data_IF_750201874457
#
_entry.id   IF_750201874457
#
_cell.length_a   1.000
_cell.length_b   1.000
_cell.length_c   1.000
_cell.angle_alpha   90.00
_cell.angle_beta   90.00
_cell.angle_gamma   90.00
#
_symmetry.space_group_name_H-M   'P 1'
#
loop_
_entity.id
_entity.type
_entity.pdbx_description
1 polymer ?
#
# COMPACT_ATOMS: atom_id res chain seq x y z
N UNK A 1 13.55 -45.33 1.45
CA UNK A 1 13.13 -43.96 2.07
C UNK A 1 14.23 -43.67 2.38
N UNK A 2 14.86 -42.64 2.10
CA UNK A 2 16.47 -41.94 2.69
C UNK A 2 15.40 -40.83 3.72
N UNK A 3 16.07 -41.34 5.07
CA UNK A 3 16.75 -40.82 5.78
C UNK A 3 18.07 -39.67 5.88
N UNK A 4 18.08 -39.00 4.33
CA UNK A 4 19.49 -38.50 4.35
C UNK A 4 19.78 -38.10 5.63
N UNK A 5 21.12 -38.56 5.91
CA UNK A 5 21.72 -37.74 6.95
C UNK A 5 21.56 -36.78 7.84
N UNK A 6 20.61 -36.10 7.83
CA UNK A 6 20.60 -34.86 8.53
C UNK A 6 21.59 -34.42 9.63
N UNK A 7 21.47 -35.46 10.57
CA UNK A 7 22.26 -35.66 11.81
C UNK A 7 23.90 -35.92 11.37
N UNK A 8 23.92 -36.27 10.44
CA UNK A 8 26.17 -35.86 9.50
C UNK A 8 25.80 -34.49 9.25
N UNK A 9 24.99 -33.82 8.28
CA UNK A 9 25.25 -32.52 7.94
C UNK A 9 25.10 -31.54 8.75
N UNK A 10 24.29 -31.52 9.60
CA UNK A 10 24.21 -30.93 11.09
C UNK A 10 25.76 -30.33 11.66
N UNK A 11 26.17 -31.69 12.12
CA UNK A 11 27.64 -31.35 12.42
C UNK A 11 28.29 -31.12 11.29
N UNK A 12 28.73 -31.39 10.30
CA UNK A 12 29.62 -30.82 9.12
C UNK A 12 29.29 -29.27 8.96
N UNK A 13 27.81 -28.89 8.82
CA UNK A 13 27.56 -27.57 8.79
C UNK A 13 28.06 -26.71 10.20
N UNK A 14 28.10 -27.32 10.98
CA UNK A 14 28.39 -26.97 12.28
C UNK A 14 29.89 -26.68 12.27
N UNK A 15 30.92 -27.56 11.74
CA UNK A 15 32.23 -27.77 11.74
C UNK A 15 32.39 -26.89 10.56
N UNK A 16 32.10 -26.46 9.94
CA UNK A 16 32.37 -25.23 8.22
C UNK A 16 31.87 -23.91 9.15
N UNK A 17 30.80 -23.73 9.90
CA UNK A 17 30.46 -22.72 10.83
C UNK A 17 31.89 -21.73 11.46
N UNK A 18 32.36 -22.87 13.25
CA UNK A 18 33.65 -23.40 13.11
C UNK A 18 34.81 -22.44 12.55
N UNK A 19 34.66 -23.33 11.40
CA UNK A 19 35.98 -22.32 10.40
C UNK A 19 36.24 -21.56 10.22
N UNK A 20 34.86 -21.11 9.63
CA UNK A 20 34.61 -20.22 9.05
C UNK A 20 32.87 -19.58 8.90
N UNK A 21 33.17 -18.33 10.36
CA UNK A 21 31.76 -17.82 10.83
C UNK A 21 31.48 -17.24 9.74
N UNK A 22 31.61 -16.57 9.01
CA UNK A 22 31.65 -15.94 8.07
C UNK A 22 30.76 -16.02 6.50
N UNK A 23 30.67 -17.21 6.58
CA UNK A 23 30.36 -18.17 5.90
C UNK A 23 28.60 -18.22 4.99
N UNK A 24 27.96 -17.32 5.19
CA UNK A 24 26.43 -17.18 5.00
C UNK A 24 26.23 -18.71 4.52
N UNK A 25 26.57 -19.05 3.36
CA UNK A 25 26.00 -20.59 2.74
C UNK A 25 26.12 -21.52 4.03
N UNK A 26 26.90 -22.01 4.64
CA UNK A 26 26.98 -22.56 5.84
C UNK A 26 25.77 -22.57 6.63
N UNK A 27 25.35 -21.40 7.24
CA UNK A 27 24.27 -20.79 7.69
C UNK A 27 23.03 -21.20 6.97
N UNK A 28 22.71 -20.76 5.59
CA UNK A 28 21.73 -21.38 4.73
C UNK A 28 21.68 -22.86 4.44
N UNK A 29 22.33 -23.78 4.92
CA UNK A 29 22.43 -25.28 4.31
C UNK A 29 22.03 -25.81 5.64
N UNK A 30 22.21 -25.38 6.80
CA UNK A 30 22.21 -25.99 8.17
C UNK A 30 20.81 -25.18 8.49
N UNK A 31 20.48 -24.19 8.58
CA UNK A 31 18.71 -23.95 8.21
C UNK A 31 17.99 -25.29 7.91
N UNK A 32 18.36 -25.10 6.32
CA UNK A 32 17.35 -26.12 5.03
C UNK A 32 17.38 -27.33 6.33
N UNK A 33 18.60 -28.18 6.78
CA UNK A 33 19.02 -29.13 7.26
C UNK A 33 17.84 -28.98 8.89
N UNK A 34 18.22 -28.15 9.39
CA UNK A 34 17.13 -28.14 10.56
C UNK A 34 15.40 -28.10 10.37
N UNK A 35 15.03 -27.49 9.32
CA UNK A 35 13.67 -27.36 9.19
C UNK A 35 13.08 -29.06 8.42
N UNK A 36 14.10 -30.08 7.82
CA UNK A 36 14.32 -31.20 7.78
C UNK A 36 13.72 -32.47 9.06
N UNK A 37 14.68 -31.92 10.13
CA UNK A 37 14.40 -32.25 11.13
C UNK A 37 13.23 -31.74 11.98
N UNK A 38 12.44 -30.61 11.89
CA UNK A 38 11.95 -30.36 12.44
C UNK A 38 12.11 -29.20 13.32
N UNK A 39 13.04 -28.12 13.40
CA UNK A 39 13.09 -27.88 14.06
C UNK A 39 13.63 -26.37 13.07
N UNK A 40 12.16 -25.52 13.50
CA UNK A 40 11.68 -24.17 12.80
C UNK A 40 12.75 -22.87 13.42
N UNK A 41 12.43 -23.10 14.59
CA UNK A 41 13.02 -22.07 15.67
C UNK A 41 14.53 -21.84 15.10
N UNK A 42 14.98 -23.26 15.57
CA UNK A 42 16.60 -23.10 14.75
C UNK A 42 16.91 -23.02 13.57
N UNK A 43 15.91 -22.84 12.73
CA UNK A 43 16.00 -22.69 11.42
C UNK A 43 16.12 -21.36 10.77
N UNK A 44 14.72 -20.88 11.89
CA UNK A 44 14.27 -19.24 11.04
C UNK A 44 16.13 -18.68 11.77
N UNK A 45 16.67 -18.42 12.76
CA UNK A 45 18.09 -18.17 13.53
C UNK A 45 18.98 -18.31 12.56
N UNK A 46 19.30 -19.10 11.56
CA UNK A 46 20.71 -19.75 10.75
C UNK A 46 20.24 -18.90 9.20
N UNK A 47 18.59 -18.91 8.92
CA UNK A 47 18.33 -17.96 7.84
C UNK A 47 18.53 -16.37 7.98
N UNK A 48 18.06 -16.03 9.25
CA UNK A 48 18.52 -14.76 9.66
C UNK A 48 20.18 -14.40 9.60
N UNK A 49 21.22 -15.27 10.01
CA UNK A 49 22.20 -14.93 10.41
C UNK A 49 23.03 -15.42 8.71
N UNK A 50 22.64 -16.22 8.19
CA UNK A 50 23.00 -16.49 6.32
C UNK A 50 22.44 -14.91 5.90
N UNK A 51 20.90 -14.42 5.88
CA UNK A 51 20.81 -12.80 5.43
C UNK A 51 21.84 -11.90 5.96
N UNK A 52 22.02 -11.42 7.21
CA UNK A 52 22.97 -10.62 7.67
C UNK A 52 24.43 -10.60 7.71
N UNK A 53 25.12 -11.93 6.78
CA UNK A 53 26.16 -12.16 6.44
C UNK A 53 25.90 -11.54 5.06
N UNK A 54 25.07 -12.06 4.38
CA UNK A 54 24.75 -11.53 2.82
C UNK A 54 23.36 -11.74 2.37
N UNK A 55 23.53 -10.38 2.52
CA UNK A 55 21.96 -9.40 2.07
C UNK A 55 21.90 -9.85 0.23
N UNK A 56 22.78 -10.68 -0.48
CA UNK A 56 22.52 -11.45 -1.82
C UNK A 56 22.12 -12.85 -1.88
N UNK A 57 21.66 -13.38 -0.55
CA UNK A 57 21.55 -14.93 -0.55
C UNK A 57 20.11 -15.33 -0.64
N UNK A 58 19.47 -15.32 -2.19
CA UNK A 58 18.36 -15.34 -2.08
C UNK A 58 17.60 -17.21 -1.58
N UNK A 59 18.33 -17.82 -2.03
CA UNK A 59 17.75 -18.81 -1.21
C UNK A 59 17.26 -18.81 0.78
N UNK A 60 18.31 -18.36 1.05
CA UNK A 60 17.93 -17.63 2.56
C UNK A 60 16.71 -17.01 2.68
N UNK A 61 16.54 -16.19 1.89
CA UNK A 61 15.40 -15.63 2.02
C UNK A 61 13.98 -16.11 1.55
N UNK A 62 14.48 -16.69 0.27
CA UNK A 62 13.40 -17.81 0.10
C UNK A 62 12.65 -19.05 1.02
N UNK A 63 13.62 -19.70 2.00
CA UNK A 63 13.25 -20.53 2.66
C UNK A 63 13.01 -19.96 4.07
N UNK A 64 13.34 -18.92 4.32
CA UNK A 64 13.35 -18.06 5.28
C UNK A 64 11.57 -17.78 5.40
N UNK A 65 11.36 -17.47 3.95
CA UNK A 65 9.85 -16.91 3.77
C UNK A 65 8.95 -17.85 3.69
N UNK A 66 9.45 -19.25 3.39
CA UNK A 66 8.35 -21.06 3.87
C UNK A 66 7.94 -20.80 4.72
N UNK A 67 9.20 -20.97 6.03
CA UNK A 67 9.16 -21.09 7.26
C UNK A 67 7.93 -19.93 7.89
N UNK A 68 8.22 -19.15 7.53
CA UNK A 68 7.49 -17.87 8.04
C UNK A 68 5.80 -18.04 7.99
N UNK A 69 5.80 -18.13 6.48
CA UNK A 69 4.22 -18.63 5.58
C UNK A 69 3.54 -20.08 6.52
N UNK A 70 4.50 -20.98 7.13
CA UNK A 70 3.99 -22.14 7.55
C UNK A 70 4.03 -21.45 9.49
N UNK A 71 4.33 -20.47 10.03
CA UNK A 71 4.05 -19.58 11.10
C UNK A 71 2.76 -19.07 10.75
N UNK A 72 2.58 -18.10 11.90
CA UNK A 72 1.60 -16.95 12.02
C UNK A 72 2.18 -15.66 11.43
N UNK A 73 3.21 -15.45 10.40
CA UNK A 73 3.79 -14.42 10.20
C UNK A 73 3.57 -14.86 8.41
N UNK A 74 2.63 -14.12 7.61
CA UNK A 74 2.51 -14.42 6.41
C UNK A 74 2.82 -13.40 6.00
N UNK A 75 2.70 -11.97 6.25
CA UNK A 75 3.05 -10.86 5.57
C UNK A 75 5.06 -10.55 5.65
N UNK A 76 5.44 -10.82 6.82
CA UNK A 76 6.88 -11.08 6.48
C UNK A 76 7.38 -12.20 6.02
N UNK A 77 6.56 -13.86 5.83
CA UNK A 77 6.90 -14.56 4.72
C UNK A 77 7.05 -14.19 3.21
N UNK A 78 5.77 -13.50 2.39
CA UNK A 78 5.15 -13.38 1.74
C UNK A 78 7.12 -12.09 0.94
N UNK A 79 7.06 -10.98 2.13
CA UNK A 79 8.06 -10.00 1.92
C UNK A 79 9.62 -10.86 1.98
N UNK A 80 9.80 -11.82 2.33
CA UNK A 80 10.97 -12.56 2.31
C UNK A 80 11.43 -13.60 0.88
N UNK A 81 9.72 -14.17 0.01
CA UNK A 81 9.65 -14.69 -1.23
C UNK A 81 10.34 -13.63 -1.71
N UNK A 82 9.32 -12.48 -1.97
CA UNK A 82 10.10 -11.28 -3.00
C UNK A 82 10.76 -10.75 -2.99
N UNK A 83 11.73 -10.73 -1.86
CA UNK A 83 13.33 -10.50 -2.21
C UNK A 83 13.84 -11.85 -2.52
N UNK A 84 13.58 -13.16 -2.55
CA UNK A 84 14.13 -13.82 -3.64
C UNK A 84 13.92 -13.76 -4.65
N UNK A 85 12.72 -13.73 -5.28
CA UNK A 85 12.52 -13.27 -6.28
C UNK A 85 13.20 -11.79 -7.16
N UNK A 86 13.63 -11.10 -6.32
CA UNK A 86 14.37 -9.65 -7.15
C UNK A 86 15.84 -9.96 -7.19
N UNK A 87 16.31 -11.30 -6.20
CA UNK A 87 17.69 -11.63 -6.37
C UNK A 87 17.61 -13.04 -7.55
N UNK A 88 16.54 -13.53 -8.20
CA UNK A 88 16.63 -14.41 -9.20
C UNK A 88 16.45 -15.53 -8.68
N UNK A 89 15.71 -15.84 -7.69
CA UNK A 89 15.74 -17.50 -7.05
C UNK A 89 14.18 -17.76 -8.30
N UNK A 90 14.74 -18.72 -9.20
CA UNK A 90 13.84 -19.48 -10.06
C UNK A 90 12.21 -19.80 -9.62
N UNK A 91 12.03 -20.06 -7.94
CA UNK A 91 10.89 -20.61 -7.64
C UNK A 91 10.19 -19.65 -6.75
N UNK A 92 10.89 -18.27 -6.96
CA UNK A 92 9.68 -17.00 -6.21
C UNK A 92 8.56 -16.68 -6.25
N UNK A 93 8.78 -16.40 -7.84
CA UNK A 93 7.59 -16.19 -8.32
C UNK A 93 6.18 -16.86 -8.50
N UNK A 94 6.53 -17.90 -8.66
CA UNK A 94 5.43 -19.36 -8.95
C UNK A 94 4.94 -19.49 -7.38
N UNK A 95 5.68 -19.16 -6.22
CA UNK A 95 4.94 -19.55 -5.08
C UNK A 95 4.81 -18.18 -4.50
N UNK A 96 5.23 -16.93 -4.76
CA UNK A 96 4.18 -15.69 -4.70
C UNK A 96 3.12 -15.41 -5.50
N UNK A 97 2.66 -16.00 -6.53
CA UNK A 97 1.30 -16.13 -7.05
C UNK A 97 0.96 -17.42 -6.04
N UNK A 98 1.29 -18.28 -6.13
CA UNK A 98 0.57 -19.25 -5.40
C UNK A 98 0.21 -19.32 -3.79
N UNK A 99 1.21 -18.60 -2.87
CA UNK A 99 0.53 -18.14 -1.58
C UNK A 99 0.66 -17.15 -1.01
N UNK A 100 0.75 -16.09 -1.83
CA UNK A 100 0.69 -14.69 -0.99
C UNK A 100 -0.02 -13.44 -2.25
N UNK A 101 -0.41 -14.22 -3.28
CA UNK A 101 -1.14 -13.40 -4.55
C UNK A 101 -0.17 -11.86 -4.73
N UNK A 102 -0.97 -10.67 -4.49
CA UNK A 102 -0.62 -9.74 -5.23
C UNK A 102 0.40 -8.94 -4.35
N UNK A 103 0.75 -9.42 -3.17
CA UNK A 103 1.50 -9.20 -1.98
C UNK A 103 3.41 -9.49 -2.15
N UNK A 104 3.27 -10.10 -3.21
CA UNK A 104 5.03 -10.33 -3.82
C UNK A 104 5.72 -9.10 -4.54
N UNK A 105 5.89 -8.52 -4.13
CA UNK A 105 6.60 -7.19 -4.60
C UNK A 105 6.77 -6.30 -3.62
N UNK A 106 7.79 -5.64 -3.48
CA UNK A 106 8.14 -4.39 -2.79
C UNK A 106 7.66 -3.63 -3.10
N UNK A 107 6.17 -3.42 -2.11
CA UNK A 107 5.32 -2.54 -2.35
C UNK A 107 6.36 -1.33 -1.97
N UNK A 108 6.38 0.16 -2.87
CA UNK A 108 7.05 0.94 -2.62
C UNK A 108 4.85 1.77 -2.30
N UNK A 109 5.27 1.94 -0.66
CA UNK A 109 4.50 2.21 0.01
C UNK A 109 4.25 3.33 -0.43
N UNK A 110 3.50 4.02 -1.52
CA UNK A 110 3.06 5.63 -1.40
C UNK A 110 2.15 6.29 -0.54
N UNK A 111 2.23 7.13 -0.16
CA UNK A 111 1.36 8.18 0.73
C UNK A 111 1.48 9.23 0.26
N UNK A 112 -0.19 9.31 0.12
CA UNK A 112 -0.63 11.31 -0.39
C UNK A 112 0.09 12.10 0.46
N UNK A 113 1.40 12.80 0.50
CA UNK A 113 1.47 13.83 1.83
C UNK A 113 0.57 15.29 0.91
N UNK A 114 -0.41 15.55 1.75
CA UNK A 114 -1.26 17.14 1.76
C UNK A 114 -0.95 18.09 2.88
N UNK A 115 -0.25 19.28 2.79
CA UNK A 115 -0.26 20.21 3.96
C UNK A 115 -1.51 21.09 4.21
N UNK A 116 -2.44 20.02 4.95
CA UNK A 116 -3.69 20.87 5.62
C UNK A 116 -3.03 22.29 6.04
N UNK A 117 -3.30 23.35 6.04
CA UNK A 117 -3.11 24.25 6.84
C UNK A 117 -3.94 24.42 7.98
N UNK A 118 -2.95 24.94 9.11
CA UNK A 118 -2.77 24.71 10.28
C UNK A 118 -4.15 25.67 10.61
N UNK A 119 -3.84 27.16 10.21
CA UNK A 119 -4.85 28.21 10.00
C UNK A 119 -6.20 28.09 9.89
N UNK A 120 -6.59 26.71 8.92
CA UNK A 120 -7.85 26.25 8.95
C UNK A 120 -8.53 25.53 9.77
N UNK A 121 -7.69 24.90 10.86
CA UNK A 121 -8.07 24.12 11.69
C UNK A 121 -8.87 22.86 11.87
N UNK A 122 -8.25 21.96 11.10
CA UNK A 122 -8.99 20.26 10.49
C UNK A 122 -8.77 19.75 11.62
N UNK A 123 -9.37 18.70 12.22
CA UNK A 123 -9.34 17.18 12.85
C UNK A 123 -9.97 16.16 11.88
N UNK A 124 -9.37 15.06 12.03
CA UNK A 124 -10.16 14.08 11.92
C UNK A 124 -11.11 13.30 12.56
N UNK A 125 -12.18 13.75 11.70
CA UNK A 125 -13.32 13.17 12.30
C UNK A 125 -13.67 11.70 12.79
N UNK A 126 -13.18 11.15 11.62
CA UNK A 126 -13.54 9.75 11.55
C UNK A 126 -12.45 8.99 10.25
N UNK A 127 -12.29 7.91 10.78
CA UNK A 127 -11.44 7.03 10.02
C UNK A 127 -12.14 5.09 9.57
N UNK A 128 -12.06 4.73 8.50
CA UNK A 128 -12.61 3.27 8.01
C UNK A 128 -12.05 2.99 7.38
N UNK A 129 -11.67 1.87 7.67
CA UNK A 129 -10.73 0.92 6.92
C UNK A 129 -11.50 -0.54 6.70
N UNK A 130 -11.17 -0.68 5.71
CA UNK A 130 -12.19 -2.26 4.74
C UNK A 130 -11.09 -2.71 3.89
N UNK A 131 -11.19 -3.77 3.56
CA UNK A 131 -10.57 -4.60 2.22
C UNK A 131 -10.43 -3.48 0.92
N UNK A 132 -11.76 -2.99 0.19
CA UNK A 132 -11.38 -2.23 -0.98
C UNK A 132 -11.16 -1.23 -0.55
N UNK A 133 -10.88 -0.35 0.50
CA UNK A 133 -10.18 1.13 0.67
C UNK A 133 -10.26 1.47 2.05
N UNK A 134 -9.34 2.66 2.77
CA UNK A 134 -9.16 3.64 3.69
C UNK A 134 -9.95 5.02 3.23
N UNK A 135 -11.21 5.10 4.22
CA UNK A 135 -11.66 6.46 4.25
C UNK A 135 -11.37 7.44 5.69
N UNK A 136 -11.14 8.69 5.37
CA UNK A 136 -10.84 9.50 6.43
C UNK A 136 -11.69 10.43 6.27
N UNK A 137 -12.63 11.22 7.01
CA UNK A 137 -13.37 12.19 7.28
C UNK A 137 -12.74 13.35 7.93
N UNK A 138 -12.94 14.35 7.74
CA UNK A 138 -12.02 15.58 7.73
C UNK A 138 -13.11 16.58 8.59
N UNK A 139 -13.33 17.33 9.38
CA UNK A 139 -14.45 18.31 9.79
C UNK A 139 -13.39 19.30 10.30
N UNK A 140 -13.65 21.07 10.44
CA UNK A 140 -13.22 21.99 11.30
C UNK A 140 -13.36 21.93 12.61
N UNK A 141 -11.96 22.15 13.39
CA UNK A 141 -11.97 21.86 14.92
C UNK A 141 -13.23 22.24 15.62
N UNK A 142 -14.23 23.30 15.74
CA UNK A 142 -14.99 23.62 16.22
C UNK A 142 -16.82 22.96 15.45
N UNK A 143 -16.31 21.94 14.67
CA UNK A 143 -17.74 21.45 13.71
C UNK A 143 -17.59 19.77 14.04
N UNK A 144 -19.62 19.89 14.09
CA UNK A 144 -19.75 18.20 13.87
C UNK A 144 -20.34 17.66 12.85
N UNK A 145 -20.80 16.71 12.11
CA UNK A 145 -21.32 15.68 11.21
C UNK A 145 -22.61 16.29 11.18
N UNK A 146 -23.01 17.40 11.95
CA UNK A 146 -24.83 17.77 11.69
C UNK A 146 -24.46 19.15 11.24
N UNK A 147 -23.82 20.01 11.95
CA UNK A 147 -23.05 20.90 11.60
C UNK A 147 -22.02 21.82 11.22
N UNK A 148 -21.62 21.05 10.11
CA UNK A 148 -20.03 21.17 9.40
C UNK A 148 -20.96 22.22 7.98
N UNK A 149 -19.79 22.79 7.79
CA UNK A 149 -20.13 24.12 6.52
C UNK A 149 -19.11 23.45 5.74
N UNK A 150 -18.17 22.85 5.79
CA UNK A 150 -16.65 22.33 4.89
C UNK A 150 -16.37 20.93 5.34
N UNK A 151 -16.47 19.82 4.71
CA UNK A 151 -15.90 18.85 5.05
C UNK A 151 -15.18 18.48 4.04
N UNK A 152 -13.69 17.71 4.29
CA UNK A 152 -12.55 17.07 3.66
C UNK A 152 -12.92 15.25 3.61
N UNK A 153 -12.86 14.83 2.65
CA UNK A 153 -12.75 13.94 2.21
C UNK A 153 -11.03 12.75 2.04
N UNK A 154 -10.54 12.13 2.53
CA UNK A 154 -9.40 11.13 1.62
C UNK A 154 -10.11 9.69 1.70
N UNK A 155 -9.64 9.68 0.48
CA UNK A 155 -9.81 8.21 0.39
C UNK A 155 -8.87 7.28 -1.00
N UNK A 156 -8.36 6.34 0.12
CA UNK A 156 -7.08 5.46 -0.41
C UNK A 156 -8.25 3.56 -0.93
N UNK A 157 -7.95 3.64 -2.31
CA UNK A 157 -8.26 2.45 -3.18
C UNK A 157 -6.88 1.37 -3.42
N UNK A 158 -6.91 0.67 -2.22
CA UNK A 158 -5.59 -0.45 -2.73
C UNK A 158 -5.48 -0.96 -3.83
N UNK A 159 -4.84 -1.36 -4.54
CA UNK A 159 -4.71 -2.65 -5.70
C UNK A 159 -5.74 -1.70 -6.35
N UNK A 160 -6.09 -0.59 -7.22
CA UNK A 160 -6.49 -0.08 -7.76
C UNK A 160 -4.90 0.79 -8.96
N UNK A 161 -4.67 0.28 -10.18
CA UNK A 161 -3.35 0.29 -10.72
C UNK A 161 -3.55 0.32 -12.34
N UNK A 162 -2.92 1.55 -12.48
CA UNK A 162 -2.97 1.75 -14.42
C UNK A 162 -4.36 2.29 -14.82
N UNK A 163 -5.16 2.71 -13.64
CA UNK A 163 -6.56 3.30 -14.12
C UNK A 163 -6.58 4.67 -14.84
N UNK A 164 -6.89 4.31 -16.01
CA UNK A 164 -6.77 6.70 -16.72
C UNK A 164 -7.68 7.13 -15.71
N UNK A 165 -6.72 8.58 -14.89
CA UNK A 165 -7.48 9.23 -13.81
C UNK A 165 -9.17 9.97 -14.28
N UNK A 166 -9.64 10.01 -15.69
CA UNK A 166 -10.92 10.44 -16.44
C UNK A 166 -11.44 9.56 -16.24
N UNK A 167 -11.42 8.14 -16.30
CA UNK A 167 -12.11 6.52 -15.87
C UNK A 167 -12.58 6.90 -14.83
N UNK A 168 -11.87 7.43 -13.73
CA UNK A 168 -11.99 7.12 -12.21
C UNK A 168 -12.85 8.14 -12.18
N UNK A 169 -12.60 9.83 -12.47
CA UNK A 169 -13.83 10.07 -12.54
C UNK A 169 -14.90 10.17 -13.19
N UNK A 170 -15.12 9.66 -14.03
CA UNK A 170 -15.99 9.24 -14.56
C UNK A 170 -16.95 8.47 -13.53
N UNK A 171 -16.11 7.33 -13.32
CA UNK A 171 -16.93 6.20 -12.17
C UNK A 171 -17.34 6.88 -11.20
N UNK A 172 -16.54 7.59 -10.41
CA UNK A 172 -16.99 8.69 -9.63
C UNK A 172 -18.36 9.26 -10.08
N UNK A 173 -18.44 10.29 -10.65
CA UNK A 173 -19.40 10.65 -11.25
C UNK A 173 -20.92 9.99 -11.59
N UNK A 174 -20.93 8.87 -11.92
CA UNK A 174 -21.59 8.16 -12.20
C UNK A 174 -22.20 7.31 -10.91
N UNK A 175 -21.32 7.18 -9.66
CA UNK A 175 -22.14 6.94 -8.63
C UNK A 175 -22.60 7.70 -7.58
N UNK A 176 -22.08 9.50 -7.80
CA UNK A 176 -22.95 10.69 -7.63
C UNK A 176 -24.72 10.08 -8.42
N UNK A 177 -24.83 9.57 -9.64
CA UNK A 177 -25.26 10.19 -10.68
C UNK A 177 -27.02 8.99 -9.94
N UNK A 178 -25.93 8.01 -9.53
CA UNK A 178 -27.34 7.21 -9.14
C UNK A 178 -28.07 7.58 -7.79
N UNK A 179 -27.57 8.73 -6.95
CA UNK A 179 -28.26 9.20 -5.68
C UNK A 179 -28.82 10.48 -6.58
N UNK A 180 -28.07 11.59 -7.12
CA UNK A 180 -28.67 12.57 -7.54
C UNK A 180 -28.51 12.82 -9.19
N UNK A 181 -29.54 12.24 -9.75
CA UNK A 181 -29.54 12.42 -11.02
C UNK A 181 -29.48 13.84 -11.98
N UNK A 182 -30.04 14.89 -11.01
CA UNK A 182 -29.33 15.60 -11.63
C UNK A 182 -28.01 16.62 -11.24
N UNK A 183 -26.94 15.35 -11.09
CA UNK A 183 -25.78 15.55 -10.60
C UNK A 183 -24.68 16.26 -11.90
N UNK A 184 -24.18 17.65 -12.02
CA UNK A 184 -23.61 18.38 -12.59
C UNK A 184 -22.12 17.86 -12.91
N UNK A 185 -21.40 17.26 -13.35
CA UNK A 185 -19.72 17.19 -13.91
C UNK A 185 -19.22 18.15 -14.15
N UNK A 186 -18.40 18.56 -13.79
CA UNK A 186 -17.33 19.75 -14.33
C UNK A 186 -15.91 20.10 -14.49
N UNK A 187 -15.03 19.81 -14.98
CA UNK A 187 -14.42 19.34 -15.46
C UNK A 187 -13.59 20.52 -15.24
N UNK A 188 -11.82 20.90 -14.52
CA UNK A 188 -11.34 21.82 -13.75
C UNK A 188 -9.82 21.56 -14.59
N UNK A 189 -9.43 20.83 -14.58
CA UNK A 189 -7.88 20.29 -14.92
C UNK A 189 -7.51 19.03 -14.83
N UNK A 190 -6.36 18.76 -15.61
CA UNK A 190 -5.51 16.88 -15.41
C UNK A 190 -4.19 17.26 -15.54
N UNK A 191 -2.99 16.34 -15.63
CA UNK A 191 -1.95 16.30 -15.76
C UNK A 191 -2.09 14.69 -15.99
N UNK A 192 -1.42 13.95 -17.15
CA UNK A 192 -1.58 12.60 -17.67
C UNK A 192 -0.61 12.03 -17.94
N UNK A 193 0.88 13.44 -17.87
CA UNK A 193 2.18 12.50 -18.11
C UNK A 193 3.23 12.58 -16.82
N UNK A 194 2.21 13.32 -16.28
CA UNK A 194 2.81 12.83 -14.64
C UNK A 194 3.73 11.89 -14.40
N UNK A 195 4.68 11.69 -13.68
CA UNK A 195 4.79 9.95 -12.65
C UNK A 195 3.73 9.73 -12.38
N UNK A 196 3.11 10.60 -11.67
CA UNK A 196 1.53 10.17 -11.17
C UNK A 196 0.43 11.23 -11.55
N UNK A 197 -0.11 11.11 -12.31
CA UNK A 197 -1.34 11.44 -13.55
C UNK A 197 -2.51 11.39 -12.43
N UNK A 198 -2.89 12.50 -13.00
CA UNK A 198 -4.09 13.34 -11.88
C UNK A 198 -4.90 14.29 -12.40
N UNK A 199 -6.08 14.57 -11.90
CA UNK A 199 -7.35 14.80 -11.91
C UNK A 199 -7.78 16.12 -11.59
N UNK A 200 -8.35 17.10 -11.75
CA UNK A 200 -9.64 17.94 -10.80
C UNK A 200 -10.67 18.56 -11.21
N UNK A 201 -11.88 18.06 -10.68
CA UNK A 201 -13.03 18.29 -11.01
C UNK A 201 -14.12 18.30 -10.17
N UNK A 202 -15.31 19.21 -10.59
CA UNK A 202 -16.48 19.46 -9.29
C UNK A 202 -17.69 18.88 -9.82
N UNK A 203 -18.51 18.02 -8.66
CA UNK A 203 -19.52 17.62 -8.77
C UNK A 203 -20.28 18.35 -8.13
N UNK A 204 -21.75 18.53 -8.46
CA UNK A 204 -22.46 19.59 -8.07
C UNK A 204 -23.85 19.17 -8.19
N UNK A 205 -24.69 18.90 -6.84
CA UNK A 205 -26.02 18.25 -6.60
C UNK A 205 -26.37 19.17 -5.71
N UNK A 206 -27.81 20.13 -6.16
CA UNK A 206 -28.25 20.85 -5.70
C UNK A 206 -29.46 20.60 -4.75
N UNK A 207 -29.95 19.08 -4.57
CA UNK A 207 -30.64 18.41 -3.93
C UNK A 207 -30.55 17.13 -2.63
N UNK A 208 -28.97 16.72 -2.86
CA UNK A 208 -28.95 16.03 -1.50
C UNK A 208 -27.55 16.58 -1.17
N UNK A 209 -26.90 16.93 0.18
CA UNK A 209 -25.99 16.66 0.97
C UNK A 209 -24.68 15.59 0.97
N UNK A 210 -23.57 15.99 0.68
CA UNK A 210 -22.80 17.01 0.63
C UNK A 210 -23.43 17.92 -0.83
N UNK A 211 -23.79 18.85 -1.30
CA UNK A 211 -24.29 19.56 -2.92
C UNK A 211 -23.39 20.05 -3.34
N UNK A 212 -22.43 20.66 -3.10
CA UNK A 212 -21.06 20.54 -4.06
C UNK A 212 -19.96 20.18 -3.74
N UNK A 213 -18.80 19.80 -4.56
CA UNK A 213 -17.85 18.77 -4.04
C UNK A 213 -16.79 19.03 -5.26
N UNK A 214 -15.28 19.50 -4.57
CA UNK A 214 -14.52 19.31 -5.78
C UNK A 214 -13.95 18.15 -5.32
N UNK A 215 -13.08 17.69 -6.24
CA UNK A 215 -12.64 16.37 -6.27
C UNK A 215 -10.93 16.24 -6.89
N UNK A 216 -9.94 15.49 -6.12
CA UNK A 216 -8.81 15.53 -6.83
C UNK A 216 -8.66 13.85 -6.70
N UNK A 217 -7.92 13.17 -7.93
CA UNK A 217 -7.86 11.99 -8.05
C UNK A 217 -6.17 11.95 -8.75
N UNK A 218 -5.77 11.00 -7.71
CA UNK A 218 -4.10 10.90 -7.98
C UNK A 218 -3.91 9.11 -8.30
N UNK A 219 -3.28 9.17 -9.25
CA UNK A 219 -3.05 7.56 -9.91
C UNK A 219 -1.49 7.03 -9.33
N UNK A 220 -1.25 6.67 -8.12
CA UNK A 220 -0.16 6.07 -7.53
C UNK A 220 0.09 4.84 -8.62
N UNK A 221 1.61 4.33 -7.50
CA UNK A 221 2.02 3.08 -8.59
C UNK A 221 1.42 2.09 -8.27
N UNK A 222 0.74 1.77 -7.14
CA UNK A 222 0.07 0.41 -6.48
C UNK A 222 -1.27 0.55 -6.33
N UNK A 223 -1.79 2.06 -5.98
CA UNK A 223 -3.08 2.05 -5.48
C UNK A 223 -3.12 3.79 -5.97
N UNK A 224 -4.88 4.22 -5.62
CA UNK A 224 -5.27 5.27 -5.96
C UNK A 224 -5.98 6.14 -4.87
N UNK A 225 -5.29 7.28 -4.90
CA UNK A 225 -5.79 8.22 -4.01
C UNK A 225 -6.95 9.54 -4.39
N UNK A 226 -7.77 9.27 -3.58
CA UNK A 226 -9.04 10.24 -4.19
C UNK A 226 -9.39 10.57 -2.65
N UNK A 227 -9.30 12.72 -3.27
CA UNK A 227 -9.71 13.53 -2.15
C UNK A 227 -10.90 14.14 -2.27
N UNK A 228 -11.47 14.58 -1.70
CA UNK A 228 -12.43 15.79 -2.56
C UNK A 228 -12.42 16.84 -0.94
N UNK A 229 -13.01 17.82 -1.01
CA UNK A 229 -13.60 18.83 -0.40
C UNK A 229 -15.24 19.03 -0.54
N UNK A 230 -15.90 19.50 0.16
CA UNK A 230 -17.28 19.28 -0.20
C UNK A 230 -18.39 20.83 1.04
N UNK A 231 -19.01 21.52 0.28
CA UNK A 231 -20.10 22.04 1.04
C UNK A 231 -21.61 22.08 0.43
N UNK A 232 -22.05 22.42 1.54
CA UNK A 232 -23.57 22.50 1.34
C UNK A 232 -24.55 23.04 0.46
N UNK A 233 -24.04 23.93 0.04
CA UNK A 233 -24.15 24.74 -0.91
C UNK A 233 -23.92 24.48 -2.25
N UNK A 234 -25.23 24.39 -3.65
CA UNK A 234 -25.63 24.20 -4.57
C UNK A 234 -24.64 24.26 -5.41
N UNK A 235 -23.44 25.29 -5.15
CA UNK A 235 -22.27 25.71 -6.25
C UNK A 235 -21.24 26.32 -4.77
N UNK A 236 -19.81 25.55 -5.87
CA UNK A 236 -18.85 26.03 -4.23
C UNK A 236 -18.28 27.39 -5.04
N UNK A 237 -18.24 28.48 -4.02
CA UNK A 237 -18.05 29.98 -3.76
C UNK A 237 -16.36 30.14 -5.04
N UNK A 238 -16.09 30.87 -5.97
CA UNK A 238 -15.40 30.96 -6.58
C UNK A 238 -14.09 31.06 -6.28
N UNK A 239 -13.61 31.89 -5.22
CA UNK A 239 -12.56 31.94 -4.08
C UNK A 239 -12.32 30.87 -3.86
N UNK A 240 -13.40 30.03 -3.02
CA UNK A 240 -13.31 28.76 -2.28
C UNK A 240 -12.63 27.57 -3.51
N UNK A 241 -13.38 27.48 -4.54
CA UNK A 241 -12.63 26.66 -5.54
C UNK A 241 -11.62 26.77 -5.97
N UNK A 242 -11.01 28.21 -6.06
CA UNK A 242 -9.51 28.60 -6.72
C UNK A 242 -8.63 28.32 -5.66
N UNK A 243 -9.18 28.60 -4.03
CA UNK A 243 -8.15 27.83 -2.66
C UNK A 243 -8.12 26.16 -2.97
N UNK A 244 -9.03 25.70 -2.72
CA UNK A 244 -9.06 24.02 -3.11
C UNK A 244 -8.22 23.63 -4.06
N UNK A 245 -8.58 24.14 -5.41
CA UNK A 245 -7.64 23.52 -6.44
C UNK A 245 -6.32 23.95 -6.20
N UNK A 246 -5.86 25.21 -5.78
CA UNK A 246 -4.33 25.69 -5.44
C UNK A 246 -3.73 24.54 -4.11
N UNK A 247 -4.74 24.13 -3.34
CA UNK A 247 -4.38 23.36 -2.25
C UNK A 247 -3.69 21.82 -3.06
N UNK A 248 -4.95 20.84 -3.76
CA UNK A 248 -5.01 19.96 -4.06
C UNK A 248 -3.47 19.37 -5.10
N UNK A 249 -3.30 21.07 -5.72
CA UNK A 249 -2.09 21.04 -6.57
C UNK A 249 -0.74 20.67 -6.20
N UNK A 250 -0.95 21.09 -4.63
CA UNK A 250 0.37 21.27 -3.85
C UNK A 250 0.97 19.72 -2.96
N UNK A 251 -0.30 18.71 -3.28
CA UNK A 251 -0.54 17.38 -2.61
C UNK A 251 0.93 16.74 -3.52
N UNK A 252 1.63 15.50 -2.70
CA UNK A 252 2.61 14.70 -3.38
C UNK A 252 2.40 13.64 -2.91
N UNK A 253 2.81 12.49 -3.94
CA UNK A 253 3.03 11.31 -3.54
C UNK A 253 4.76 11.08 -3.00
N UNK A 254 4.88 10.63 -1.38
CA UNK A 254 5.96 10.12 -1.12
C UNK A 254 6.07 8.79 -1.14
N UNK A 255 7.29 8.27 -1.15
CA UNK A 255 7.49 6.58 -1.00
C UNK A 255 8.55 6.30 -0.06
N UNK A 256 7.76 5.25 0.95
CA UNK A 256 8.07 5.30 2.21
C UNK A 256 9.69 3.76 1.19
#
# INVERSE_FOLDING_TARGET
>A
MQIKDFKGALADFNKAIELKPDFSNAFTNRGVAKLQTNDRKGSLQDFDSAIKLNANNALAYFMRGQVKLQTQDADGGCADISKADELGYASAQSFLQKYCGSHGKNEVIESLMMDWPDSEGWKVASSQEDNERKVIELLRNDETFETWTEIGTMMVYPALRNIPVEAAMNAMYGQAKKTCTSAKLTFIEKEETAKHPWILFKIECGSKEPESQVWHIIQGTNEMFVNLRAVKQKTVPADLEDKWVKFFKKSKIVTQ
#
